data_IF_508524780584
#
_entry.id   IF_508524780584
#
_cell.length_a   1.000
_cell.length_b   1.000
_cell.length_c   1.000
_cell.angle_alpha   90.00
_cell.angle_beta   90.00
_cell.angle_gamma   90.00
#
_symmetry.space_group_name_H-M   'P 1'
#
loop_
_entity.id
_entity.type
_entity.pdbx_description
1 polymer ?
#
# COMPACT_ATOMS: atom_id res chain seq x y z
N UNK A 1 11.24 17.74 -17.01
CA UNK A 1 11.97 15.96 -17.01
C UNK A 1 10.68 15.35 -16.77
N UNK A 2 10.23 15.11 -18.19
CA UNK A 2 8.70 14.36 -17.93
C UNK A 2 9.34 12.99 -17.12
N UNK A 3 10.53 11.53 -18.01
CA UNK A 3 10.49 10.82 -17.15
C UNK A 3 10.17 10.73 -15.57
N UNK A 4 10.98 11.38 -14.67
CA UNK A 4 10.91 11.82 -13.29
C UNK A 4 9.85 12.06 -13.22
N UNK A 5 8.81 12.85 -13.84
CA UNK A 5 7.50 13.35 -13.47
C UNK A 5 6.47 12.03 -12.81
N UNK A 6 7.09 11.79 -14.05
CA UNK A 6 6.05 10.33 -14.60
C UNK A 6 6.27 9.17 -13.77
N UNK A 7 7.49 9.23 -13.38
CA UNK A 7 7.60 8.28 -11.94
C UNK A 7 6.91 8.58 -10.75
N UNK A 8 7.24 9.75 -10.00
CA UNK A 8 6.34 10.52 -9.35
C UNK A 8 4.73 10.27 -9.33
N UNK A 9 4.11 10.20 -10.50
CA UNK A 9 3.12 10.06 -11.05
C UNK A 9 2.61 8.77 -10.76
N UNK A 10 2.88 7.39 -10.88
CA UNK A 10 3.26 6.21 -10.94
C UNK A 10 3.13 5.72 -9.70
N UNK A 11 4.24 6.21 -8.37
CA UNK A 11 4.52 5.95 -7.36
C UNK A 11 2.97 6.92 -6.28
N UNK A 12 2.86 8.10 -7.10
CA UNK A 12 1.73 8.22 -6.25
C UNK A 12 0.28 7.24 -6.14
N UNK A 13 -0.16 6.69 -7.43
CA UNK A 13 -1.04 6.32 -7.62
C UNK A 13 -0.69 4.49 -6.94
N UNK A 14 0.60 4.04 -6.78
CA UNK A 14 0.27 3.01 -6.02
C UNK A 14 0.45 3.00 -4.65
N UNK A 15 0.96 3.94 -4.02
CA UNK A 15 0.61 4.39 -2.58
C UNK A 15 -1.38 4.84 -2.14
N UNK A 16 -1.75 5.54 -3.09
CA UNK A 16 -3.27 5.44 -3.33
C UNK A 16 -3.60 4.03 -3.03
N UNK A 17 -3.17 3.55 -4.16
CA UNK A 17 -3.88 2.38 -4.80
C UNK A 17 -3.85 1.11 -3.30
N UNK A 18 -2.64 1.43 -2.35
CA UNK A 18 -2.41 0.66 -1.68
C UNK A 18 -3.11 1.12 0.24
N UNK A 19 -3.67 2.10 -0.36
CA UNK A 19 -4.00 2.50 0.99
C UNK A 19 -5.09 1.65 1.31
N UNK A 20 -5.34 2.13 2.79
CA UNK A 20 -6.26 0.74 3.29
C UNK A 20 -7.84 1.21 2.48
N UNK A 21 -8.09 2.37 2.40
CA UNK A 21 -9.64 2.18 2.12
C UNK A 21 -9.48 2.19 0.33
N UNK A 22 -8.73 2.92 0.09
CA UNK A 22 -9.05 2.14 -1.59
C UNK A 22 -8.69 0.62 -1.60
N UNK A 23 -7.46 0.55 -1.38
CA UNK A 23 -7.56 -1.38 -1.36
C UNK A 23 -8.65 -2.29 -0.81
N UNK A 24 -9.48 -1.75 0.09
CA UNK A 24 -10.48 -2.70 0.48
C UNK A 24 -11.65 -2.36 -0.09
N UNK A 25 -12.12 -1.24 -0.99
CA UNK A 25 -12.89 -0.91 -1.69
C UNK A 25 -12.52 -1.75 -2.81
N UNK A 26 -11.87 -1.92 -3.79
CA UNK A 26 -11.23 -2.35 -4.81
C UNK A 26 -10.98 -3.48 -5.04
N UNK A 27 -10.77 -4.61 -3.80
CA UNK A 27 -10.59 -5.98 -3.80
C UNK A 27 -11.39 -6.43 -3.05
N UNK A 28 -12.15 -6.78 -3.32
CA UNK A 28 -13.11 -7.73 -2.53
C UNK A 28 -12.76 -9.20 -2.44
N UNK A 29 -13.39 -9.45 -1.16
CA UNK A 29 -13.28 -11.40 -1.31
C UNK A 29 -13.92 -12.06 -2.50
N UNK A 30 -12.77 -13.24 -2.88
CA UNK A 30 -13.49 -14.23 -3.98
C UNK A 30 -14.19 -15.46 -3.63
N UNK A 31 -13.48 -15.61 -2.45
CA UNK A 31 -13.70 -16.56 -1.59
C UNK A 31 -14.32 -16.44 -0.33
N UNK A 32 -14.50 -17.12 0.75
CA UNK A 32 -15.27 -16.88 2.05
C UNK A 32 -14.16 -17.09 3.18
N UNK A 33 -13.07 -17.68 3.05
CA UNK A 33 -11.89 -18.30 3.71
C UNK A 33 -11.20 -16.56 4.25
N UNK A 34 -10.60 -16.58 5.47
CA UNK A 34 -10.47 -15.30 5.61
C UNK A 34 -8.76 -15.33 5.15
N UNK A 35 -8.25 -16.53 5.01
CA UNK A 35 -6.82 -16.82 4.54
C UNK A 35 -6.48 -16.64 2.84
N UNK A 36 -7.49 -16.99 2.18
CA UNK A 36 -7.73 -16.87 0.64
C UNK A 36 -7.61 -15.22 0.73
N UNK A 37 -8.66 -14.28 1.56
CA UNK A 37 -8.54 -12.60 0.99
C UNK A 37 -7.50 -12.37 1.75
N UNK A 38 -6.82 -12.68 2.70
CA UNK A 38 -4.96 -12.06 3.18
C UNK A 38 -3.87 -11.85 1.65
N UNK A 39 -4.31 -13.38 1.31
CA UNK A 39 -3.24 -14.09 0.17
C UNK A 39 -2.98 -13.02 -0.84
N UNK A 40 -4.89 -12.75 -0.95
CA UNK A 40 -5.40 -12.02 -2.49
C UNK A 40 -5.26 -10.37 -2.04
N UNK A 41 -5.32 -10.03 -1.27
CA UNK A 41 -4.53 -8.58 -0.62
C UNK A 41 -3.09 -8.66 -0.90
N UNK A 42 -2.25 -9.11 -0.19
CA UNK A 42 -1.19 -9.39 -0.38
C UNK A 42 -0.28 -9.39 -1.17
N UNK A 43 -0.66 -10.64 -2.73
CA UNK A 43 -0.51 -10.79 -3.60
C UNK A 43 -0.22 -9.44 -4.76
N UNK A 44 -1.74 -8.62 -4.32
CA UNK A 44 -1.97 -7.52 -5.48
C UNK A 44 -1.72 -6.20 -4.76
N UNK A 45 -0.41 -6.58 -3.33
CA UNK A 45 -0.19 -5.40 -3.30
C UNK A 45 1.84 -5.42 -3.88
N UNK A 46 1.85 -7.04 -3.50
CA UNK A 46 3.62 -7.01 -4.09
C UNK A 46 2.76 -6.79 -5.85
N UNK A 47 2.32 -7.46 -6.66
CA UNK A 47 2.39 -7.39 -7.54
C UNK A 47 2.42 -5.47 -8.58
N UNK A 48 1.78 -4.61 -7.66
CA UNK A 48 2.18 -3.80 -8.15
C UNK A 48 3.05 -2.93 -7.52
N UNK A 49 3.50 -3.33 -6.46
CA UNK A 49 5.05 -2.88 -5.98
C UNK A 49 5.97 -3.09 -6.95
N UNK A 50 5.54 -4.24 -7.16
CA UNK A 50 6.75 -5.22 -8.70
C UNK A 50 6.61 -4.43 -10.19
N UNK A 51 5.57 -4.02 -10.50
CA UNK A 51 5.31 -3.37 -11.24
C UNK A 51 5.52 -1.54 -11.40
N UNK A 52 6.24 -1.11 -9.98
CA UNK A 52 7.05 -0.17 -10.58
C UNK A 52 8.07 0.27 -9.21
N UNK A 53 9.21 -0.96 -9.77
CA UNK A 53 9.99 -1.34 -8.79
C UNK A 53 11.43 -0.49 -9.78
N UNK A 54 11.39 -0.51 -10.60
CA UNK A 54 12.05 0.39 -11.54
C UNK A 54 12.14 2.05 -11.38
N UNK A 55 10.85 2.46 -11.09
CA UNK A 55 10.89 3.74 -10.79
C UNK A 55 11.40 4.31 -9.44
N UNK A 56 12.39 3.68 -8.45
CA UNK A 56 13.44 3.78 -7.74
C UNK A 56 14.51 4.52 -8.00
N UNK A 57 14.68 4.30 -9.16
CA UNK A 57 15.99 5.12 -10.00
C UNK A 57 16.01 6.89 -10.36
N UNK A 58 14.25 7.04 -10.34
CA UNK A 58 14.63 8.26 -10.25
C UNK A 58 13.66 9.31 -9.00
N UNK A 59 13.45 8.54 -8.17
CA UNK A 59 13.24 9.08 -6.37
C UNK A 59 14.54 8.97 -5.57
N UNK A 60 14.69 9.51 -4.70
CA UNK A 60 15.64 9.48 -3.76
C UNK A 60 15.76 8.65 -3.21
N UNK A 61 16.89 8.15 -2.30
CA UNK A 61 16.76 6.57 -1.68
C UNK A 61 16.26 6.33 -0.49
N UNK A 62 15.60 7.58 0.27
CA UNK A 62 14.82 7.98 1.71
C UNK A 62 13.75 7.77 0.93
N UNK A 63 13.27 8.87 -0.03
CA UNK A 63 11.61 8.29 -0.44
C UNK A 63 11.36 6.87 -0.86
N UNK A 64 12.56 6.09 -1.53
CA UNK A 64 12.35 4.54 -1.71
C UNK A 64 12.09 4.18 -0.77
N UNK A 65 12.95 4.02 0.46
CA UNK A 65 12.62 3.85 1.38
C UNK A 65 11.71 3.40 2.41
N UNK A 66 10.74 5.24 2.30
CA UNK A 66 9.53 5.24 2.73
C UNK A 66 8.73 4.66 2.54
N UNK A 67 7.83 4.48 0.96
CA UNK A 67 7.25 3.67 -0.15
C UNK A 67 7.37 2.48 0.48
N UNK A 68 8.73 1.47 0.19
CA UNK A 68 8.57 -0.05 0.78
C UNK A 68 8.54 -0.29 2.45
N UNK A 69 8.77 1.10 2.90
CA UNK A 69 8.42 0.58 4.80
C UNK A 69 6.68 0.90 4.69
N UNK A 70 6.29 1.48 3.80
CA UNK A 70 4.46 1.78 3.90
C UNK A 70 4.13 0.31 3.11
N UNK A 71 4.47 -0.22 2.00
CA UNK A 71 4.49 -1.38 1.49
C UNK A 71 4.43 -2.57 2.74
N UNK A 72 5.51 -2.73 3.14
CA UNK A 72 5.92 -3.90 3.57
C UNK A 72 5.16 -3.85 5.28
N UNK A 73 4.66 -2.22 5.51
CA UNK A 73 3.85 -2.16 7.18
C UNK A 73 2.46 -2.99 7.03
N UNK A 74 2.13 -2.56 5.44
CA UNK A 74 0.45 -3.01 4.89
C UNK A 74 0.42 -4.51 5.13
N UNK A 75 1.54 -5.16 4.51
CA UNK A 75 1.60 -6.80 4.74
C UNK A 75 2.06 -7.06 5.87
N UNK A 76 2.42 -6.78 6.35
CA UNK A 76 2.84 -7.08 8.13
C UNK A 76 1.31 -6.97 8.88
N UNK A 77 0.85 -6.11 8.58
CA UNK A 77 -0.61 -6.13 9.48
C UNK A 77 -1.39 -6.65 8.56
N UNK A 78 -1.70 -7.33 7.36
CA UNK A 78 -2.65 -7.81 7.08
C UNK A 78 -1.98 -9.27 7.40
N UNK A 79 -1.03 -9.73 7.13
CA UNK A 79 -0.40 -10.96 8.26
C UNK A 79 -1.22 -11.62 9.04
N UNK A 80 -0.52 -10.16 10.60
CA UNK A 80 -1.49 -10.24 11.61
C UNK A 80 -2.91 -9.96 11.97
N UNK A 81 -3.49 -10.05 11.24
CA UNK A 81 -4.87 -9.56 11.89
C UNK A 81 -5.62 -10.63 11.28
N UNK A 82 -5.28 -11.52 12.79
CA UNK A 82 -6.47 -12.87 13.09
C UNK A 82 -7.38 -12.14 14.26
N UNK A 83 -8.33 -12.53 13.94
CA UNK A 83 -9.42 -12.49 15.21
C UNK A 83 -10.72 -14.15 14.95
N UNK A 84 -10.49 -14.90 16.46
CA UNK A 84 -10.75 -16.23 16.10
C UNK A 84 -12.28 -16.16 16.01
N UNK A 85 -13.33 -14.74 16.21
CA UNK A 85 -14.85 -14.18 16.06
C UNK A 85 -14.85 -14.08 15.23
N UNK A 86 -14.00 -13.71 13.92
CA UNK A 86 -14.07 -14.03 12.39
C UNK A 86 -14.39 -14.99 11.51
N UNK A 87 -15.42 -14.91 11.55
CA UNK A 87 -15.69 -16.59 10.43
C UNK A 87 -15.96 -16.46 8.47
N UNK A 88 -15.79 -14.95 8.13
CA UNK A 88 -15.97 -14.83 6.99
C UNK A 88 -14.89 -13.26 6.34
N UNK A 89 -14.21 -13.74 5.13
CA UNK A 89 -13.63 -12.48 4.40
C UNK A 89 -14.34 -11.30 4.64
N UNK A 90 -15.68 -11.47 4.48
CA UNK A 90 -16.48 -10.14 4.73
C UNK A 90 -16.43 -9.08 6.27
N UNK A 91 -16.70 -10.53 6.99
CA UNK A 91 -16.44 -9.66 8.53
C UNK A 91 -14.65 -9.44 8.83
N UNK A 92 -14.13 -10.01 8.14
CA UNK A 92 -12.35 -9.27 7.91
C UNK A 92 -12.32 -7.90 7.42
N UNK A 93 -13.15 -7.73 6.71
CA UNK A 93 -12.48 -6.52 5.90
C UNK A 93 -12.69 -5.14 7.16
N UNK A 94 -13.93 -5.08 7.75
CA UNK A 94 -13.64 -3.93 8.66
C UNK A 94 -13.12 -3.81 10.10
N UNK A 95 -11.93 -4.87 10.35
CA UNK A 95 -11.19 -5.06 10.46
C UNK A 95 -9.88 -4.74 10.53
N UNK A 96 -9.92 -5.40 9.05
CA UNK A 96 -8.04 -4.77 8.16
C UNK A 96 -8.30 -3.44 8.24
N UNK A 97 -9.44 -2.44 7.61
CA UNK A 97 -9.80 -0.87 7.66
C UNK A 97 -8.97 -0.35 8.35
N UNK A 98 -9.89 -1.11 9.92
CA UNK A 98 -9.13 -0.27 11.41
C UNK A 98 -7.37 -0.21 11.59
N UNK A 99 -7.01 -1.36 11.30
CA UNK A 99 -5.55 -2.32 11.69
C UNK A 99 -4.81 -1.35 10.59
N UNK A 100 -5.07 -1.37 9.25
CA UNK A 100 -4.04 -0.83 8.35
C UNK A 100 -4.09 0.59 8.25
N UNK A 101 -5.48 1.64 9.12
CA UNK A 101 -5.57 2.95 9.18
C UNK A 101 -4.40 3.56 10.13
N UNK A 102 -3.83 2.03 11.33
CA UNK A 102 -3.65 2.26 12.41
C UNK A 102 -2.06 1.85 12.26
N UNK A 103 -1.67 1.38 11.01
CA UNK A 103 -0.08 0.83 11.02
C UNK A 103 0.91 2.08 11.11
N UNK A 104 2.25 1.51 11.61
CA UNK A 104 3.36 2.15 12.21
C UNK A 104 3.79 3.25 10.81
N UNK A 105 3.71 2.46 9.83
CA UNK A 105 3.66 3.22 8.16
C UNK A 105 3.21 3.37 7.40
N UNK A 106 1.80 4.53 6.93
CA UNK A 106 0.97 4.16 6.24
C UNK A 106 1.72 4.73 4.70
N UNK A 107 0.63 4.36 3.86
CA UNK A 107 0.75 4.88 2.51
C UNK A 107 0.26 6.30 2.49
N UNK A 108 0.03 7.16 3.44
CA UNK A 108 -0.17 8.62 3.70
C UNK A 108 0.35 9.21 4.11
N UNK A 109 1.50 8.41 5.12
CA UNK A 109 2.81 9.02 5.47
C UNK A 109 3.81 8.97 4.23
N UNK A 110 3.67 7.86 3.42
CA UNK A 110 4.86 7.73 2.43
C UNK A 110 4.77 8.91 1.49
N UNK A 111 3.32 8.42 1.01
CA UNK A 111 2.54 9.64 -0.23
C UNK A 111 3.02 11.17 0.32
N UNK A 112 2.71 11.44 1.57
CA UNK A 112 3.20 13.45 2.08
C UNK A 112 4.70 13.26 2.05
N UNK A 113 5.23 11.94 2.34
CA UNK A 113 6.81 12.11 1.85
C UNK A 113 7.14 12.69 0.25
N UNK A 114 6.65 11.83 -0.50
CA UNK A 114 6.41 11.96 -2.01
C UNK A 114 6.43 13.31 -2.39
N UNK A 115 5.19 13.88 -1.80
CA UNK A 115 5.26 15.20 -2.41
C UNK A 115 5.85 15.83 -2.17
N UNK A 116 6.41 16.05 -0.75
CA UNK A 116 7.56 17.31 -0.35
C UNK A 116 8.87 16.93 -1.00
N UNK A 117 9.23 15.91 -1.64
CA UNK A 117 10.14 15.74 -3.01
C UNK A 117 10.19 16.24 -4.24
N UNK A 118 8.73 16.01 -4.29
CA UNK A 118 8.36 16.23 -5.42
C UNK A 118 8.08 18.51 -5.78
N UNK A 119 7.66 18.59 -4.50
CA UNK A 119 8.00 20.13 -3.99
C UNK A 119 8.78 20.88 -4.48
N UNK A 120 10.18 19.96 -3.65
CA UNK A 120 11.75 20.81 -3.82
C UNK A 120 12.31 20.37 -5.05
N UNK A 121 11.86 19.29 -5.94
CA UNK A 121 12.32 19.02 -7.30
C UNK A 121 11.67 20.42 -8.21
N UNK A 122 10.60 20.28 -8.23
CA UNK A 122 9.81 21.81 -9.20
C UNK A 122 10.54 23.01 -8.65
N UNK A 123 11.12 23.19 -7.54
CA UNK A 123 11.66 24.81 -7.42
C UNK A 123 13.22 24.41 -8.16
#
# INVERSE_FOLDING_TARGET
>A
MPVRLQAYERLTLFLERIAAHHLLKRVAPIANETQAYKDLLISTIEQEYTHNLSQQIYVSDPCWRMISAAKNSCIQIILGCDDETVESAQELRPLLLTALSNCKVTPEMALTFLKEEVSTFLK
#
